data_IF_217497018396
#
_entry.id   IF_217497018396
#
_cell.length_a   1.000
_cell.length_b   1.000
_cell.length_c   1.000
_cell.angle_alpha   90.00
_cell.angle_beta   90.00
_cell.angle_gamma   90.00
#
_symmetry.space_group_name_H-M   'P 1'
#
loop_
_entity.id
_entity.type
_entity.pdbx_description
1 polymer ?
#
# COMPACT_ATOMS: atom_id res chain seq x y z
N UNK A 1 19.60 -10.60 -5.84
CA UNK A 1 18.48 -11.14 -5.25
C UNK A 1 17.46 -10.13 -4.38
N UNK A 2 16.05 -10.18 -4.48
CA UNK A 2 15.60 -9.55 -4.02
C UNK A 2 15.35 -10.30 -2.67
N UNK A 3 15.79 -10.13 -0.85
CA UNK A 3 15.26 -10.81 0.04
C UNK A 3 14.24 -10.65 0.51
N UNK A 4 13.07 -11.53 0.28
CA UNK A 4 11.52 -11.82 0.52
C UNK A 4 11.11 -12.10 2.50
N UNK A 5 12.02 -11.71 3.11
CA UNK A 5 12.54 -12.21 4.38
C UNK A 5 12.01 -11.45 5.57
N UNK A 6 11.81 -10.39 5.38
CA UNK A 6 11.05 -9.13 6.66
C UNK A 6 9.50 -9.63 6.99
N UNK A 7 9.99 -10.05 7.99
CA UNK A 7 8.17 -10.17 8.76
C UNK A 7 7.35 -8.82 9.03
N UNK A 8 5.87 -8.36 8.73
CA UNK A 8 5.40 -7.56 8.64
C UNK A 8 5.30 -6.64 9.64
N UNK A 9 6.17 -7.03 11.31
CA UNK A 9 6.26 -6.69 12.66
C UNK A 9 7.81 -6.61 12.52
N UNK A 10 8.46 -6.58 11.54
CA UNK A 10 9.58 -6.10 12.11
C UNK A 10 9.95 -4.51 11.35
N UNK A 11 8.57 -4.53 10.39
CA UNK A 11 8.99 -2.93 9.85
C UNK A 11 8.97 -1.95 10.61
N UNK A 12 10.57 -1.49 10.26
CA UNK A 12 10.61 0.07 11.27
C UNK A 12 10.02 1.32 10.25
N UNK A 13 9.10 2.40 11.03
CA UNK A 13 8.94 3.26 10.30
C UNK A 13 9.63 4.78 11.22
N UNK A 14 9.46 5.35 10.23
CA UNK A 14 10.44 6.98 10.61
C UNK A 14 9.81 7.65 9.76
N UNK A 15 9.44 9.16 11.07
CA UNK A 15 8.48 10.20 10.32
C UNK A 15 9.51 11.35 10.45
N UNK A 16 9.60 12.16 9.16
CA UNK A 16 10.11 13.05 9.12
C UNK A 16 9.28 14.44 10.45
N UNK A 17 8.38 14.12 11.13
CA UNK A 17 7.85 14.94 12.03
C UNK A 17 6.52 14.31 12.76
N UNK A 18 6.03 14.76 13.55
CA UNK A 18 5.02 14.52 14.38
C UNK A 18 3.37 14.42 13.30
N UNK A 19 3.68 15.44 12.76
CA UNK A 19 2.43 15.39 11.86
C UNK A 19 1.77 14.18 10.96
N UNK A 20 3.35 13.79 10.32
CA UNK A 20 2.90 12.98 9.50
C UNK A 20 2.66 11.40 10.38
N UNK A 21 3.22 11.16 11.13
CA UNK A 21 3.28 10.42 12.12
C UNK A 21 1.64 10.03 12.83
N UNK A 22 1.31 11.15 13.37
CA UNK A 22 -0.68 11.39 13.34
C UNK A 22 -1.44 11.11 11.89
N UNK A 23 -1.04 11.63 10.98
CA UNK A 23 -1.81 10.87 10.06
C UNK A 23 -1.68 9.63 9.81
N UNK A 24 -0.83 9.21 9.41
CA UNK A 24 -0.54 7.40 8.94
C UNK A 24 -0.28 6.77 9.80
N UNK A 25 0.30 6.77 11.08
CA UNK A 25 0.55 5.68 12.28
C UNK A 25 -0.39 4.20 12.25
N UNK A 26 -1.99 4.91 12.27
CA UNK A 26 -2.62 4.16 12.80
C UNK A 26 -3.41 3.28 11.06
N UNK A 27 -2.80 4.06 9.79
CA UNK A 27 -3.40 2.98 8.82
C UNK A 27 -2.12 2.02 8.32
N UNK A 28 -0.86 2.61 8.98
CA UNK A 28 0.25 1.72 8.81
C UNK A 28 -0.03 0.82 9.56
N UNK A 29 -0.01 0.44 10.69
CA UNK A 29 -0.17 -0.09 11.71
C UNK A 29 -1.71 -1.51 11.34
N UNK A 30 -2.17 -1.02 10.31
CA UNK A 30 -3.32 -1.65 9.85
C UNK A 30 -3.06 -2.49 8.58
N UNK A 31 -2.00 -2.06 7.58
CA UNK A 31 -1.16 -2.27 6.67
C UNK A 31 -0.79 -3.69 7.02
N UNK A 32 0.18 -3.26 8.08
CA UNK A 32 0.96 -4.76 8.98
C UNK A 32 0.02 -5.99 9.46
N UNK A 33 -1.04 -5.08 10.15
CA UNK A 33 -2.26 -6.24 10.67
C UNK A 33 -2.64 -7.06 9.34
N UNK A 34 -2.93 -6.49 8.22
CA UNK A 34 -3.53 -7.26 6.88
C UNK A 34 -2.72 -7.71 6.78
N UNK A 35 -1.02 -7.53 6.62
CA UNK A 35 -0.19 -8.52 5.56
C UNK A 35 0.16 -9.60 6.37
N UNK A 36 -0.13 -9.45 7.52
CA UNK A 36 0.02 -10.42 8.75
C UNK A 36 -0.92 -11.71 8.79
N UNK A 37 -2.31 -11.12 8.60
CA UNK A 37 -3.20 -12.07 8.83
C UNK A 37 -3.08 -13.00 7.22
N UNK A 38 -2.40 -12.57 6.20
CA UNK A 38 -2.41 -13.10 5.28
C UNK A 38 -0.38 -13.42 4.82
N UNK A 39 0.29 -13.91 5.63
CA UNK A 39 1.13 -14.62 6.06
C UNK A 39 1.82 -13.85 4.57
N UNK A 40 2.14 -12.31 4.18
CA UNK A 40 3.01 -11.38 3.51
C UNK A 40 4.37 -11.14 4.29
N UNK A 41 5.35 -11.24 3.61
CA UNK A 41 6.52 -10.46 3.77
C UNK A 41 6.89 -9.34 2.89
N UNK A 42 8.47 -8.70 3.41
CA UNK A 42 8.28 -7.37 2.53
C UNK A 42 9.55 -7.60 2.27
N UNK A 43 10.01 -6.71 1.10
CA UNK A 43 11.42 -6.78 0.99
C UNK A 43 12.29 -5.88 1.22
N UNK A 44 11.79 -5.21 2.67
CA UNK A 44 12.41 -4.02 3.37
C UNK A 44 11.79 -3.93 4.93
N UNK A 45 13.00 -3.60 5.54
CA UNK A 45 12.39 -3.27 6.66
C UNK A 45 12.32 -2.08 7.65
N UNK A 46 12.38 -0.79 6.79
CA UNK A 46 12.90 0.26 6.67
C UNK A 46 12.14 0.85 5.69
N UNK A 47 11.63 2.06 6.47
CA UNK A 47 10.62 2.98 5.61
C UNK A 47 10.86 4.15 6.37
N UNK A 48 10.89 5.56 5.56
CA UNK A 48 11.03 6.53 5.53
C UNK A 48 9.66 7.62 5.15
N UNK A 49 8.90 7.92 6.11
CA UNK A 49 8.10 8.77 5.43
C UNK A 49 8.18 10.03 5.65
N UNK A 50 7.75 11.13 4.29
CA UNK A 50 8.58 12.70 4.75
C UNK A 50 7.58 13.61 3.36
N UNK A 51 7.40 14.60 3.87
CA UNK A 51 6.78 15.63 3.02
C UNK A 51 7.85 16.06 1.63
N UNK A 52 7.13 15.88 0.19
CA UNK A 52 7.57 16.11 -0.77
C UNK A 52 7.41 17.61 -1.54
N UNK A 53 7.67 18.15 -2.39
CA UNK A 53 7.45 19.30 -2.97
C UNK A 53 7.30 18.26 -4.85
N UNK A 54 5.76 17.52 -4.73
CA UNK A 54 5.34 17.36 -5.81
C UNK A 54 4.26 17.79 -6.87
N UNK A 55 4.44 17.27 -7.66
CA UNK A 55 3.66 17.89 -8.67
C UNK A 55 2.09 18.07 -7.79
N UNK A 56 1.53 19.17 -8.23
CA UNK A 56 -0.18 19.09 -7.68
C UNK A 56 -0.76 18.07 -7.99
N UNK A 57 -1.09 17.53 -8.68
CA UNK A 57 -1.84 16.12 -9.18
C UNK A 57 -1.45 14.79 -8.66
N UNK A 58 0.30 14.77 -7.66
CA UNK A 58 0.93 13.70 -7.42
C UNK A 58 0.30 13.85 -5.98
N UNK A 59 -0.33 12.87 -5.27
CA UNK A 59 -0.36 12.54 -4.04
C UNK A 59 0.69 12.06 -3.27
N UNK A 60 1.91 11.01 -3.73
CA UNK A 60 2.41 10.89 -2.71
C UNK A 60 3.79 10.05 -3.66
N UNK A 61 4.53 9.83 -3.94
CA UNK A 61 5.77 8.95 -4.48
C UNK A 61 6.59 7.89 -3.85
N UNK A 62 6.97 6.69 -4.15
CA UNK A 62 7.88 5.79 -3.44
C UNK A 62 9.05 6.15 -4.28
N UNK A 63 10.27 5.92 -3.40
CA UNK A 63 10.96 5.38 -3.74
C UNK A 63 12.18 4.64 -3.61
N UNK A 64 12.99 3.85 -4.18
CA UNK A 64 13.67 2.63 -4.05
C UNK A 64 14.85 3.02 -2.70
N UNK A 65 14.93 4.02 -2.34
CA UNK A 65 15.82 3.94 -1.10
C UNK A 65 15.07 3.68 0.27
N UNK A 66 13.72 3.01 -0.13
CA UNK A 66 12.98 3.20 1.86
C UNK A 66 12.29 4.60 1.94
N UNK A 67 11.73 5.67 0.98
CA UNK A 67 11.76 7.02 1.00
C UNK A 67 9.54 6.63 0.55
N UNK A 68 9.32 7.49 0.85
CA UNK A 68 7.59 7.43 0.78
C UNK A 68 7.73 9.15 0.86
N UNK A 69 7.53 9.53 0.13
CA UNK A 69 7.42 11.29 -0.10
C UNK A 69 5.72 11.68 -0.37
N UNK A 70 4.91 12.10 0.63
CA UNK A 70 3.49 12.90 0.91
C UNK A 70 3.61 14.25 0.76
N UNK A 71 2.82 14.49 -0.62
CA UNK A 71 2.38 15.87 -1.25
C UNK A 71 1.66 16.65 -0.06
N UNK A 72 2.31 17.74 0.13
CA UNK A 72 1.47 18.68 1.54
C UNK A 72 0.22 19.39 1.22
N UNK A 73 -0.07 18.76 -0.47
CA UNK A 73 -1.23 19.42 -1.13
C UNK A 73 -2.09 18.58 -1.54
N UNK A 74 -1.79 17.09 -0.84
CA UNK A 74 -2.82 16.01 -1.16
C UNK A 74 -4.02 16.32 -0.56
N UNK A 75 -5.27 15.96 -1.48
CA UNK A 75 -6.29 16.31 -0.62
C UNK A 75 -7.02 14.90 -0.09
N UNK A 76 -6.14 13.71 -0.30
CA UNK A 76 -6.53 12.42 0.13
C UNK A 76 -6.05 12.43 1.82
N UNK A 77 -5.19 13.25 2.09
CA UNK A 77 -4.91 13.54 3.63
C UNK A 77 -5.99 14.14 4.19
N UNK A 78 -7.02 14.64 3.91
CA UNK A 78 -8.20 15.15 4.08
C UNK A 78 -9.17 14.10 4.74
N UNK A 79 -9.05 13.01 4.12
CA UNK A 79 -10.02 11.90 4.28
C UNK A 79 -9.49 10.73 5.23
N UNK A 80 -9.98 9.86 5.90
CA UNK A 80 -9.20 8.77 6.82
C UNK A 80 -8.88 7.75 5.93
N UNK A 81 -10.01 7.13 4.92
CA UNK A 81 -9.95 6.44 4.12
C UNK A 81 -9.25 6.97 2.88
N UNK A 82 -9.21 8.03 2.50
CA UNK A 82 -8.14 7.82 1.25
C UNK A 82 -6.80 8.17 2.04
N UNK A 83 -6.70 8.58 3.18
CA UNK A 83 -5.17 8.73 3.78
C UNK A 83 -4.95 7.11 3.73
N UNK A 84 -5.62 5.85 4.14
CA UNK A 84 -5.44 4.96 4.40
C UNK A 84 -5.28 4.14 3.05
N UNK A 85 -6.17 4.47 1.85
CA UNK A 85 -5.89 4.19 0.53
C UNK A 85 -4.12 4.77 -0.23
N UNK A 86 -3.70 5.81 0.10
CA UNK A 86 -2.44 6.10 -0.67
C UNK A 86 -1.60 5.86 0.27
N UNK A 87 -1.60 5.16 1.57
CA UNK A 87 -0.34 5.21 2.49
C UNK A 87 -0.17 3.21 1.78
N UNK A 88 -1.32 2.35 2.16
CA UNK A 88 -1.24 1.36 1.31
C UNK A 88 -0.60 0.88 0.12
N UNK A 89 -1.18 1.85 -0.46
CA UNK A 89 -0.68 1.76 -2.03
C UNK A 89 0.65 2.25 -2.44
N UNK A 90 1.20 3.13 -1.86
CA UNK A 90 2.74 3.40 -1.57
C UNK A 90 3.66 2.66 -0.79
N UNK A 91 3.02 1.89 0.04
CA UNK A 91 3.49 0.56 1.11
C UNK A 91 3.71 -0.80 0.06
N UNK A 92 2.62 -0.95 -0.64
CA UNK A 92 2.73 -2.35 -1.61
C UNK A 92 3.65 -1.80 -2.54
N UNK A 93 3.98 -0.48 -3.27
CA UNK A 93 5.23 -0.51 -4.10
C UNK A 93 6.34 -0.15 -3.50
N UNK A 94 6.54 -0.14 -2.39
CA UNK A 94 7.66 0.00 -2.02
C UNK A 94 8.29 -1.59 -1.09
N UNK A 95 7.60 -2.05 -0.75
CA UNK A 95 7.71 -3.43 -0.21
C UNK A 95 7.11 -4.38 -0.42
N UNK A 96 5.89 -4.47 -1.53
CA UNK A 96 5.02 -5.77 -1.82
C UNK A 96 5.34 -6.18 -3.22
N UNK A 97 5.75 -4.89 -4.25
CA UNK A 97 5.45 -5.30 -5.77
C UNK A 97 7.26 -5.51 -5.53
N UNK A 98 7.30 -6.58 -6.98
CA UNK A 98 8.88 -6.94 -7.79
C UNK A 98 9.16 -5.79 -8.60
N UNK A 99 10.29 -5.19 -7.90
CA UNK A 99 11.03 -4.07 -8.92
C UNK A 99 10.84 -4.09 -10.22
N UNK A 100 10.74 -5.39 -11.00
CA UNK A 100 10.51 -5.04 -12.32
C UNK A 100 8.82 -5.17 -12.80
N UNK A 101 8.12 -5.09 -12.10
CA UNK A 101 6.42 -5.43 -12.32
C UNK A 101 5.94 -3.26 -11.65
N UNK A 102 5.43 -2.92 -12.88
CA UNK A 102 4.90 -1.64 -12.12
C UNK A 102 3.18 -2.23 -12.48
N UNK A 103 2.65 -2.49 -11.28
CA UNK A 103 1.46 -2.64 -10.59
C UNK A 103 0.65 -1.79 -10.68
N UNK A 104 0.04 -0.69 -11.42
CA UNK A 104 -0.95 -0.02 -12.01
C UNK A 104 -2.32 -0.41 -12.08
N UNK A 105 -3.37 -0.87 -11.82
CA UNK A 105 -4.73 -0.86 -12.26
C UNK A 105 -5.84 0.26 -12.82
N UNK A 106 -6.56 -0.64 -13.69
CA UNK A 106 -7.38 0.16 -14.13
C UNK A 106 -8.69 0.27 -13.17
N UNK A 107 -9.64 1.45 -13.19
CA UNK A 107 -10.54 2.16 -12.65
C UNK A 107 -11.71 0.65 -13.17
N UNK A 108 -12.06 -0.72 -11.94
CA UNK A 108 -12.78 -1.62 -12.31
C UNK A 108 -13.72 -1.25 -11.04
N UNK A 109 -15.15 -1.12 -11.25
CA UNK A 109 -15.85 -1.46 -9.85
C UNK A 109 -16.91 -2.62 -9.14
N UNK A 110 -16.55 -2.56 -7.85
CA UNK A 110 -16.81 -3.66 -7.20
C UNK A 110 -18.42 -3.78 -8.19
N UNK A 111 -19.03 -5.01 -8.44
CA UNK A 111 -20.71 -5.15 -9.12
C UNK A 111 -21.74 -4.28 -8.04
N UNK A 112 -22.00 -3.72 -8.43
CA UNK A 112 -23.45 -3.35 -7.23
C UNK A 112 -23.16 -1.90 -6.51
N UNK A 113 -21.80 -2.13 -6.83
CA UNK A 113 -20.95 -0.67 -6.15
C UNK A 113 -20.74 0.66 -6.46
N UNK A 114 -20.50 1.88 -5.90
CA UNK A 114 -19.93 2.96 -6.39
C UNK A 114 -18.06 3.13 -6.16
N UNK A 115 -17.94 1.64 -5.20
CA UNK A 115 -16.69 1.58 -5.05
C UNK A 115 -15.37 0.83 -6.12
N UNK A 116 -14.03 1.39 -5.86
CA UNK A 116 -13.44 0.45 -6.99
C UNK A 116 -13.00 -0.96 -6.52
N UNK A 117 -12.37 -1.65 -7.23
CA UNK A 117 -11.60 -2.95 -7.21
C UNK A 117 -10.52 -3.07 -6.49
N UNK A 118 -9.37 -2.12 -6.78
CA UNK A 118 -8.03 -2.23 -6.67
C UNK A 118 -7.87 -0.97 -5.94
N UNK A 119 -7.09 -0.67 -4.53
CA UNK A 119 -6.09 -0.27 -3.89
C UNK A 119 -4.92 0.51 -4.59
N UNK A 120 -4.77 -0.21 -5.93
CA UNK A 120 -3.52 -0.06 -7.14
C UNK A 120 -3.85 1.20 -8.34
N UNK A 121 -5.68 1.75 -7.27
CA UNK A 121 -5.94 2.74 -8.58
C UNK A 121 -5.47 3.88 -8.29
N UNK A 122 -5.15 4.90 -9.21
CA UNK A 122 -4.71 6.61 -9.11
C UNK A 122 -5.61 7.31 -8.54
N UNK A 123 -6.80 6.82 -8.15
CA UNK A 123 -7.69 7.32 -7.59
C UNK A 123 -7.51 8.68 -6.94
N UNK A 124 -8.71 9.70 -7.02
CA UNK A 124 -8.71 10.91 -6.12
C UNK A 124 -9.93 11.60 -5.96
N UNK A 125 -10.96 10.20 -5.74
CA UNK A 125 -12.30 11.14 -5.45
C UNK A 125 -12.75 10.36 -4.43
N UNK A 126 -13.64 11.14 -3.40
CA UNK A 126 -13.37 10.12 -1.97
C UNK A 126 -14.66 9.53 -2.32
N UNK A 127 -15.40 9.38 -3.06
CA UNK A 127 -16.44 8.37 -3.06
C UNK A 127 -15.97 7.04 -3.85
N UNK A 128 -14.53 7.14 -4.44
CA UNK A 128 -14.10 5.77 -4.83
C UNK A 128 -13.84 4.83 -4.05
N UNK A 129 -13.75 4.54 -2.51
CA UNK A 129 -13.35 3.86 -1.55
C UNK A 129 -14.56 4.00 -0.59
N UNK A 130 -14.70 3.07 0.31
CA UNK A 130 -15.77 2.57 1.53
C UNK A 130 -14.90 3.80 2.63
N UNK A 131 -15.58 3.93 3.49
CA UNK A 131 -15.50 4.48 4.66
C UNK A 131 -14.48 3.35 5.47
N UNK A 132 -13.63 3.64 6.52
CA UNK A 132 -13.00 2.65 7.31
C UNK A 132 -13.74 1.49 8.02
N UNK A 133 -15.05 2.02 8.31
CA UNK A 133 -16.36 0.43 9.41
C UNK A 133 -16.39 -0.30 7.82
N UNK A 134 -16.37 -0.08 6.89
CA UNK A 134 -16.58 -0.95 5.92
C UNK A 134 -16.21 -2.72 5.72
N UNK A 135 -15.86 -2.70 7.02
CA UNK A 135 -14.51 -4.21 7.18
C UNK A 135 -14.28 -4.84 6.17
N UNK A 136 -15.52 -5.39 5.43
CA UNK A 136 -15.88 -6.89 4.57
C UNK A 136 -15.20 -6.32 3.29
N UNK A 137 -15.23 -4.94 2.84
CA UNK A 137 -14.77 -4.23 1.49
C UNK A 137 -13.09 -3.93 1.59
N UNK A 138 -12.65 -3.39 2.91
CA UNK A 138 -11.32 -3.16 3.35
C UNK A 138 -10.85 -5.20 3.16
N UNK A 139 -11.32 -5.98 3.91
CA UNK A 139 -10.91 -7.17 3.40
C UNK A 139 -10.67 -7.68 1.75
N UNK A 140 -11.68 -7.15 1.45
CA UNK A 140 -11.36 -7.92 -0.47
C UNK A 140 -10.27 -6.82 -1.01
N UNK A 141 -10.37 -5.84 -0.45
CA UNK A 141 -9.13 -4.72 -1.21
C UNK A 141 -7.97 -5.16 -0.76
N UNK A 142 -7.70 -5.68 0.06
CA UNK A 142 -5.71 -6.06 0.74
C UNK A 142 -6.01 -7.74 0.05
N UNK A 143 -7.22 -8.72 -0.30
CA UNK A 143 -7.19 -9.78 -0.36
C UNK A 143 -6.45 -9.38 -2.05
N UNK A 144 -7.09 -8.57 -2.89
CA UNK A 144 -7.00 -8.07 -3.88
C UNK A 144 -5.36 -7.76 -4.38
N UNK A 145 -5.00 -6.37 -3.57
CA UNK A 145 -3.98 -6.23 -3.62
C UNK A 145 -2.25 -7.10 -3.25
N UNK A 146 -2.64 -7.89 -1.82
CA UNK A 146 -1.57 -9.21 -2.29
C UNK A 146 -1.92 -10.21 -3.30
N UNK A 147 -2.58 -10.44 -3.65
CA UNK A 147 -2.82 -11.71 -4.95
C UNK A 147 -2.27 -11.90 -5.40
N UNK A 148 -0.96 -10.93 -5.97
CA UNK A 148 0.03 -11.03 -6.81
C UNK A 148 1.65 -12.03 -6.25
N UNK A 149 1.67 -11.06 -4.65
CA UNK A 149 2.71 -11.92 -4.01
C UNK A 149 2.37 -13.13 -3.99
N UNK A 150 1.10 -13.98 -3.23
CA UNK A 150 0.50 -14.99 -3.59
C UNK A 150 0.71 -16.09 -3.88
N UNK A 151 0.68 -15.37 -5.43
CA UNK A 151 0.90 -16.21 -6.55
C UNK A 151 2.30 -16.44 -7.06
N UNK A 152 3.47 -15.46 -6.54
CA UNK A 152 5.00 -15.33 -6.72
C UNK A 152 5.00 -16.78 -5.84
N UNK A 153 5.08 -16.56 -4.12
CA UNK A 153 5.38 -17.79 -4.10
C UNK A 153 4.94 -19.05 -4.29
N UNK A 154 4.19 -19.46 -5.20
CA UNK A 154 3.61 -20.91 -6.08
C UNK A 154 4.46 -21.33 -6.86
N UNK A 155 5.54 -19.81 -7.66
CA UNK A 155 5.63 -20.08 -8.92
C UNK A 155 7.01 -20.78 -8.69
N UNK A 156 7.74 -20.00 -7.95
CA UNK A 156 8.82 -20.02 -7.69
C UNK A 156 9.62 -21.37 -7.19
N UNK A 157 8.68 -21.80 -6.30
CA UNK A 157 8.81 -23.53 -5.35
C UNK A 157 8.78 -24.67 -6.45
N UNK A 158 7.74 -24.08 -7.67
CA UNK A 158 7.20 -25.23 -9.05
C UNK A 158 8.57 -25.54 -10.01
N UNK A 159 9.72 -25.09 -9.39
CA UNK A 159 10.91 -25.19 -10.80
C UNK A 159 12.19 -25.75 -9.98
N UNK A 160 12.38 -25.93 -8.63
CA UNK A 160 13.32 -26.78 -7.82
C UNK A 160 13.88 -28.26 -7.94
N UNK A 161 12.05 -28.85 -7.93
CA UNK A 161 12.86 -30.19 -8.82
C UNK A 161 12.72 -30.96 -10.50
N UNK A 162 13.68 -30.59 -10.71
CA UNK A 162 14.49 -31.63 -12.02
C UNK A 162 16.04 -31.59 -12.23
#
# INVERSE_FOLDING_TARGET
MINWEVAPDELKVTYQDETLRNLFQIHIDRFIEEAQKRDITFRSGKVNIKWGDLEDHVNATTFSNGIIRINLKSIKIKHEHLALQLISHELYHLLCQPPSNYDHRNRDFIAGTSYVTSLMVASSKKEEFPALNELQLWDYYYDEMFLFQSNHDHSEMAYADD
#
